data_IF_734943884022
#
_entry.id   IF_734943884022
#
_cell.length_a   1.000
_cell.length_b   1.000
_cell.length_c   1.000
_cell.angle_alpha   90.00
_cell.angle_beta   90.00
_cell.angle_gamma   90.00
#
_symmetry.space_group_name_H-M   'P 1'
#
loop_
_entity.id
_entity.type
_entity.pdbx_description
1 polymer ?
#
# COMPACT_ATOMS: atom_id res chain seq x y z
N UNK A 1 -1.02 -28.96 12.15
CA UNK A 1 -0.98 -28.46 10.71
C UNK A 1 -0.17 -27.02 10.59
N UNK A 2 0.57 -27.65 9.47
CA UNK A 2 1.44 -26.20 9.08
C UNK A 2 0.84 -25.08 8.70
N UNK A 3 0.77 -23.94 9.10
CA UNK A 3 -0.22 -22.65 8.47
C UNK A 3 0.86 -22.45 7.58
N UNK A 4 0.25 -22.43 6.24
CA UNK A 4 0.64 -21.95 5.32
C UNK A 4 1.15 -20.51 4.76
N UNK A 5 2.34 -20.03 5.14
CA UNK A 5 3.28 -18.66 5.09
C UNK A 5 1.98 -17.84 3.91
N UNK A 6 1.98 -16.93 4.24
CA UNK A 6 1.70 -15.49 2.69
C UNK A 6 2.56 -14.34 2.56
N UNK A 7 3.62 -15.27 2.36
CA UNK A 7 5.04 -14.13 1.80
C UNK A 7 4.43 -13.36 0.85
N UNK A 8 4.95 -12.09 1.14
CA UNK A 8 4.85 -11.13 0.16
C UNK A 8 6.10 -10.52 -0.98
N UNK A 9 5.70 -10.95 -2.28
CA UNK A 9 6.97 -11.19 -3.20
C UNK A 9 7.74 -9.23 -3.56
N UNK A 10 8.23 -8.89 -2.36
CA UNK A 10 8.49 -7.03 -2.63
C UNK A 10 9.41 -7.11 -4.05
N UNK A 11 10.21 -7.96 -4.19
CA UNK A 11 11.19 -7.61 -5.72
C UNK A 11 9.99 -7.57 -6.82
N UNK A 12 9.34 -8.72 -6.58
CA UNK A 12 8.44 -8.45 -7.96
C UNK A 12 7.80 -7.13 -8.16
N UNK A 13 7.13 -7.27 -7.06
CA UNK A 13 6.21 -6.03 -6.80
C UNK A 13 7.16 -4.44 -7.15
N UNK A 14 8.30 -4.46 -6.60
CA UNK A 14 9.11 -2.87 -6.25
C UNK A 14 9.40 -3.10 -8.27
N UNK A 15 9.51 -4.02 -8.95
CA UNK A 15 9.69 -3.99 -10.34
C UNK A 15 8.96 -3.29 -10.87
N UNK A 16 7.05 -4.60 -10.78
CA UNK A 16 6.26 -3.59 -11.34
C UNK A 16 6.19 -1.86 -10.90
N UNK A 17 5.95 -1.81 -10.01
CA UNK A 17 5.54 -0.20 -9.33
C UNK A 17 6.86 0.65 -9.79
N UNK A 18 7.87 0.38 -10.58
CA UNK A 18 9.14 1.21 -11.07
C UNK A 18 9.03 1.33 -12.36
N UNK A 19 7.78 0.48 -12.75
CA UNK A 19 7.47 0.68 -14.32
C UNK A 19 6.52 1.79 -14.70
N UNK A 20 5.89 1.88 -13.57
CA UNK A 20 4.28 2.52 -13.49
C UNK A 20 4.81 3.91 -13.10
N UNK A 21 5.46 3.79 -12.05
CA UNK A 21 5.90 5.25 -11.27
C UNK A 21 5.73 6.62 -12.48
N UNK A 22 5.48 7.78 -11.54
CA UNK A 22 4.96 8.82 -12.25
C UNK A 22 4.42 8.77 -13.68
N UNK A 23 3.64 7.79 -14.25
CA UNK A 23 2.84 7.69 -14.94
C UNK A 23 1.63 7.81 -14.39
N UNK A 24 0.73 8.84 -15.21
CA UNK A 24 -0.70 9.01 -15.06
C UNK A 24 -1.79 8.15 -15.20
N UNK A 25 -2.46 7.91 -14.16
CA UNK A 25 -2.98 6.58 -14.31
C UNK A 25 -4.55 6.98 -14.94
N UNK A 26 -4.95 7.08 -16.31
CA UNK A 26 -5.92 7.12 -17.20
C UNK A 26 -7.66 6.53 -16.09
N UNK A 27 -8.48 7.88 -16.30
CA UNK A 27 -9.82 7.56 -15.36
C UNK A 27 -10.67 7.13 -17.04
N UNK A 28 -11.72 5.88 -16.49
CA UNK A 28 -12.82 5.74 -17.44
C UNK A 28 -13.79 6.70 -16.97
N UNK A 29 -13.90 8.03 -18.19
CA UNK A 29 -15.09 8.46 -17.46
C UNK A 29 -16.43 8.41 -18.90
N UNK A 30 -17.50 8.91 -18.74
CA UNK A 30 -18.46 8.64 -19.75
C UNK A 30 -19.95 9.55 -18.91
N UNK A 31 -20.37 9.82 -20.43
CA UNK A 31 -22.10 10.79 -19.72
C UNK A 31 -22.91 9.65 -19.06
N UNK A 32 -22.69 10.17 -17.44
CA UNK A 32 -23.71 8.95 -16.60
C UNK A 32 -23.27 7.82 -16.31
N UNK A 33 -21.83 7.65 -16.05
CA UNK A 33 -20.70 6.62 -15.66
C UNK A 33 -20.16 7.37 -14.52
N UNK A 34 -20.28 6.54 -13.61
CA UNK A 34 -19.24 7.17 -12.44
C UNK A 34 -18.14 7.21 -12.74
N UNK A 35 -16.99 8.15 -12.53
CA UNK A 35 -15.60 8.16 -12.96
C UNK A 35 -14.74 7.09 -11.88
N UNK A 36 -13.86 6.31 -12.68
CA UNK A 36 -13.03 5.46 -11.67
C UNK A 36 -11.69 5.60 -12.74
N UNK A 37 -10.60 5.61 -11.77
CA UNK A 37 -9.37 4.95 -12.62
C UNK A 37 -9.21 3.48 -13.27
N UNK A 38 -8.44 3.21 -14.41
CA UNK A 38 -8.49 2.13 -15.02
C UNK A 38 -7.12 1.60 -14.72
N UNK A 39 -6.97 0.51 -13.55
CA UNK A 39 -5.15 0.09 -13.26
C UNK A 39 -5.04 -1.08 -14.14
N UNK A 40 -3.75 -1.20 -14.16
CA UNK A 40 -3.00 -2.40 -15.02
C UNK A 40 -3.99 -3.78 -13.98
N UNK A 41 -4.17 -5.06 -14.07
CA UNK A 41 -4.50 -5.72 -13.25
C UNK A 41 -3.30 -6.86 -12.42
N UNK A 42 -2.43 -6.12 -12.92
CA UNK A 42 -1.29 -6.57 -11.78
C UNK A 42 -1.57 -5.30 -10.50
N UNK A 43 -1.96 -4.24 -10.73
CA UNK A 43 -1.92 -3.66 -9.28
C UNK A 43 -3.19 -4.29 -8.11
N UNK A 44 -3.81 -4.67 -9.12
CA UNK A 44 -5.06 -5.41 -8.32
C UNK A 44 -4.48 -6.73 -7.75
N UNK A 45 -3.63 -7.53 -8.36
CA UNK A 45 -2.96 -8.13 -8.34
C UNK A 45 -1.74 -8.19 -6.68
N UNK A 46 -1.30 -7.51 -6.95
CA UNK A 46 -0.31 -6.79 -5.55
C UNK A 46 -1.22 -6.68 -4.81
N UNK A 47 -2.43 -5.46 -4.19
CA UNK A 47 -3.21 -5.19 -3.40
C UNK A 47 -3.84 -6.85 -2.30
N UNK A 48 -3.80 -7.45 -3.65
CA UNK A 48 -4.70 -9.16 -3.01
C UNK A 48 -3.82 -9.84 -2.25
N UNK A 49 -2.43 -9.97 -3.07
CA UNK A 49 -1.26 -10.74 -2.62
C UNK A 49 -0.54 -9.97 -1.04
N UNK A 50 -0.67 -8.66 -0.75
CA UNK A 50 -0.45 -7.96 0.11
C UNK A 50 -1.42 -7.95 1.25
N UNK A 51 -2.90 -7.83 0.97
CA UNK A 51 -3.95 -7.99 1.84
C UNK A 51 -4.25 -9.38 2.57
N UNK A 52 -3.20 -10.54 1.81
CA UNK A 52 -3.76 -11.94 2.09
C UNK A 52 -2.24 -12.04 3.02
N UNK A 53 -1.20 -11.18 2.69
CA UNK A 53 0.11 -11.58 3.72
C UNK A 53 -0.04 -10.78 5.00
N UNK A 54 1.01 -11.42 6.14
CA UNK A 54 1.87 -11.55 7.06
C UNK A 54 1.90 -9.97 7.00
N UNK A 55 2.15 -9.32 6.10
CA UNK A 55 2.77 -7.33 6.14
C UNK A 55 1.37 -6.80 6.05
N UNK A 56 0.30 -7.21 5.48
CA UNK A 56 -1.12 -6.31 6.05
C UNK A 56 -1.05 -6.65 7.52
N UNK A 57 -1.95 -5.13 8.10
CA UNK A 57 -1.85 -5.36 9.46
C UNK A 57 -3.66 -4.96 9.21
N UNK A 58 -4.26 -6.65 9.58
CA UNK A 58 -5.78 -6.83 9.45
C UNK A 58 -6.14 -5.75 10.40
N UNK A 59 -5.22 -4.80 11.64
CA UNK A 59 -6.08 -4.16 12.55
C UNK A 59 -5.81 -2.66 12.22
N UNK A 60 -4.88 -2.31 11.56
CA UNK A 60 -4.19 -0.93 10.63
C UNK A 60 -5.49 -0.15 11.05
N UNK A 61 -6.81 0.36 11.49
CA UNK A 61 -7.15 1.10 11.79
C UNK A 61 -6.95 1.69 13.32
N UNK A 62 -7.13 0.61 14.08
CA UNK A 62 -6.57 0.42 15.67
C UNK A 62 -5.29 1.09 15.74
N UNK A 63 -4.24 0.72 14.89
CA UNK A 63 -2.73 1.02 14.98
C UNK A 63 -2.37 2.28 14.79
N UNK A 64 -2.89 2.63 13.34
CA UNK A 64 -3.01 4.77 13.01
C UNK A 64 -3.63 5.01 14.51
N UNK A 65 -4.62 4.34 15.22
CA UNK A 65 -5.02 5.88 15.95
C UNK A 65 -4.62 5.65 16.98
N UNK A 66 -3.74 4.35 17.65
CA UNK A 66 -2.71 4.46 18.59
C UNK A 66 -1.21 5.36 18.21
N UNK A 67 -1.06 5.23 16.76
CA UNK A 67 0.01 6.06 16.39
C UNK A 67 -0.47 7.21 16.41
N UNK A 68 -1.80 7.84 16.72
CA UNK A 68 -2.50 9.44 16.49
C UNK A 68 -2.61 10.13 15.39
N UNK A 69 -2.61 8.76 13.82
CA UNK A 69 -2.93 9.37 12.90
C UNK A 69 -4.46 9.35 12.77
N UNK A 70 -5.23 10.08 13.09
CA UNK A 70 -6.71 10.05 13.02
C UNK A 70 -7.50 10.54 12.31
N UNK A 71 -6.28 11.60 10.86
CA UNK A 71 -7.05 11.65 9.69
C UNK A 71 -5.82 12.10 8.49
N UNK A 72 -5.15 10.82 8.54
CA UNK A 72 -3.88 10.92 7.40
C UNK A 72 -3.99 11.56 6.34
N UNK A 73 -3.47 12.49 5.92
CA UNK A 73 -3.27 13.17 4.90
C UNK A 73 -2.11 12.52 3.83
N UNK A 74 -2.33 12.80 2.30
CA UNK A 74 -1.27 12.36 1.62
C UNK A 74 0.16 12.64 1.52
N UNK A 75 0.14 14.08 2.40
CA UNK A 75 1.44 14.88 2.67
C UNK A 75 2.42 13.74 4.12
N UNK A 76 1.38 13.57 4.55
CA UNK A 76 1.94 12.52 5.86
C UNK A 76 2.25 10.80 5.65
N UNK A 77 1.56 10.71 4.79
CA UNK A 77 2.08 8.97 3.92
C UNK A 77 2.90 9.12 2.77
N UNK A 78 3.60 10.57 2.31
CA UNK A 78 5.00 10.63 1.88
C UNK A 78 5.84 10.97 2.71
N UNK A 79 5.64 11.69 3.55
CA UNK A 79 6.55 11.98 4.53
C UNK A 79 6.88 10.67 5.20
N UNK A 80 6.12 9.97 5.81
CA UNK A 80 6.20 8.31 6.58
C UNK A 80 7.01 7.46 5.11
N UNK A 81 6.97 7.48 4.37
CA UNK A 81 7.25 6.41 3.16
C UNK A 81 8.85 6.72 2.83
N UNK A 82 9.24 8.59 3.67
CA UNK A 82 10.86 8.90 3.10
C UNK A 82 11.57 8.07 4.56
N UNK A 83 10.76 9.18 5.70
CA UNK A 83 11.66 8.95 6.95
C UNK A 83 10.85 8.13 8.03
N UNK A 84 9.80 7.70 7.83
CA UNK A 84 9.43 6.94 9.67
C UNK A 84 10.40 5.29 9.78
N UNK A 85 10.82 5.07 10.92
CA UNK A 85 12.02 4.43 11.24
C UNK A 85 10.89 3.32 11.76
N UNK A 86 9.70 3.25 12.09
CA UNK A 86 8.74 2.51 12.44
C UNK A 86 7.89 1.68 11.64
N UNK A 87 8.41 0.18 12.11
CA UNK A 87 7.72 -0.65 11.62
C UNK A 87 6.36 -0.89 11.11
N UNK A 88 5.34 -0.91 12.97
CA UNK A 88 4.26 -0.91 12.71
C UNK A 88 3.74 0.25 12.31
N UNK A 89 3.99 1.78 12.13
CA UNK A 89 3.49 2.35 11.49
C UNK A 89 3.62 2.45 9.81
N UNK A 90 4.57 2.46 9.17
CA UNK A 90 4.93 1.82 8.19
C UNK A 90 3.68 1.24 7.51
N UNK A 91 3.82 -0.38 8.22
CA UNK A 91 2.86 -1.42 8.23
C UNK A 91 1.22 -0.77 7.81
N UNK A 92 0.74 -0.34 8.99
CA UNK A 92 -0.56 0.20 9.15
C UNK A 92 -0.83 0.64 7.75
N UNK A 93 0.26 2.04 7.65
CA UNK A 93 0.03 3.14 6.50
C UNK A 93 -0.08 2.19 4.95
N UNK A 94 0.46 1.55 4.73
CA UNK A 94 0.45 0.61 3.65
C UNK A 94 -0.21 -0.11 3.62
N UNK A 95 -0.91 -0.69 4.72
CA UNK A 95 -2.71 -1.39 4.53
C UNK A 95 -3.27 -0.25 4.47
N UNK A 96 -3.69 0.67 5.54
CA UNK A 96 -4.44 1.96 5.10
C UNK A 96 -4.71 2.08 3.08
N UNK A 97 -3.38 2.37 2.73
CA UNK A 97 -3.01 2.76 1.21
C UNK A 97 -3.54 1.84 0.27
N UNK A 98 -3.44 0.45 0.81
CA UNK A 98 -3.83 -0.28 -0.58
C UNK A 98 -5.24 -0.72 -0.26
N UNK A 99 -5.89 -0.95 1.03
CA UNK A 99 -7.49 -1.15 1.48
C UNK A 99 -8.16 -0.09 1.18
N UNK A 100 -7.70 1.45 0.86
CA UNK A 100 -8.64 2.41 1.16
C UNK A 100 -9.09 2.61 -0.84
N UNK A 101 -8.59 1.87 -1.29
CA UNK A 101 -9.16 2.29 -2.78
C UNK A 101 -10.35 2.54 -3.19
N UNK A 102 -11.19 1.22 -2.50
CA UNK A 102 -12.80 0.62 -2.53
C UNK A 102 -13.88 1.40 -1.90
N UNK A 103 -12.79 2.70 -0.97
CA UNK A 103 -13.45 3.56 -0.20
C UNK A 103 -13.28 5.08 -0.91
N UNK A 104 -12.51 5.32 -1.27
CA UNK A 104 -11.64 6.61 -1.77
C UNK A 104 -10.71 6.20 -3.25
N UNK A 105 -11.79 6.24 -4.36
CA UNK A 105 -11.56 5.79 -6.09
C UNK A 105 -9.94 6.98 -6.05
N UNK A 106 -9.25 6.06 -6.96
CA UNK A 106 -7.88 7.01 -6.89
C UNK A 106 -6.92 7.51 -6.02
N UNK A 107 -6.86 6.97 -5.21
CA UNK A 107 -6.17 5.96 -4.02
C UNK A 107 -4.66 6.13 -4.67
N UNK A 108 -4.84 4.99 -5.43
CA UNK A 108 -3.74 4.19 -6.02
C UNK A 108 -3.06 4.82 -7.07
N UNK A 109 -3.75 5.26 -7.87
CA UNK A 109 -3.27 6.50 -8.62
C UNK A 109 -2.88 7.53 -8.13
N UNK A 110 -3.20 8.19 -6.92
CA UNK A 110 -2.17 9.31 -6.40
C UNK A 110 -0.42 8.53 -6.04
N UNK A 111 -1.13 7.64 -5.19
CA UNK A 111 0.39 6.96 -4.53
C UNK A 111 1.51 6.23 -5.60
N UNK A 112 0.69 5.98 -6.74
CA UNK A 112 1.75 5.39 -8.03
C UNK A 112 2.27 6.71 -8.52
N UNK A 113 1.44 7.82 -8.86
CA UNK A 113 1.72 8.38 -9.79
C UNK A 113 3.19 9.63 -9.26
N UNK A 114 3.00 9.75 -7.72
CA UNK A 114 3.97 9.96 -6.62
C UNK A 114 5.28 9.25 -6.45
N UNK A 115 5.10 7.96 -6.74
CA UNK A 115 6.34 6.71 -6.03
C UNK A 115 6.15 6.67 -4.55
N UNK A 116 4.79 7.29 -3.85
CA UNK A 116 4.69 7.17 -2.86
C UNK A 116 4.39 5.54 -2.36
N UNK A 117 3.52 4.70 -2.74
CA UNK A 117 3.49 3.25 -2.53
C UNK A 117 4.69 2.14 -2.98
N UNK A 118 5.28 2.41 -3.72
CA UNK A 118 6.67 1.77 -3.92
C UNK A 118 7.54 2.26 -2.99
N UNK A 119 7.74 3.56 -2.11
CA UNK A 119 8.82 3.57 -0.95
C UNK A 119 7.80 3.35 0.21
N UNK A 120 6.72 3.37 0.48
CA UNK A 120 5.63 2.39 1.52
C UNK A 120 6.62 0.77 1.31
N UNK A 121 6.93 0.40 0.24
CA UNK A 121 6.64 -1.14 0.20
C UNK A 121 8.49 -1.39 0.28
N UNK A 122 9.41 -0.26 -0.38
CA UNK A 122 11.02 -0.62 -0.21
C UNK A 122 11.14 -0.42 1.44
N UNK A 123 10.59 0.66 2.45
CA UNK A 123 10.25 1.10 3.52
C UNK A 123 10.18 0.04 4.30
N UNK A 124 8.89 -0.51 4.36
CA UNK A 124 7.96 -1.40 4.75
C UNK A 124 9.46 -3.02 5.28
N UNK A 125 9.78 -3.26 3.63
CA UNK A 125 10.39 -3.97 3.73
C UNK A 125 12.07 -4.01 4.23
N UNK A 126 12.45 -2.78 4.02
CA UNK A 126 14.05 -2.52 4.63
C UNK A 126 14.02 -2.37 6.25
N UNK A 127 12.75 -2.10 6.86
CA UNK A 127 12.23 -2.00 8.84
C UNK A 127 11.96 -3.57 8.85
N UNK A 128 11.90 -4.72 8.62
CA UNK A 128 10.76 -5.73 8.72
C UNK A 128 12.11 -6.22 9.84
N UNK A 129 11.55 -6.79 10.93
CA UNK A 129 12.24 -7.24 12.02
C UNK A 129 12.66 -9.02 12.15
N UNK A 130 14.23 -9.00 12.17
CA UNK A 130 14.58 -10.28 11.84
C UNK A 130 13.25 -11.74 12.86
N UNK A 131 12.76 -10.84 13.83
CA UNK A 131 11.69 -11.89 14.18
C UNK A 131 10.32 -11.61 13.87
N UNK A 132 10.01 -10.76 13.16
CA UNK A 132 8.62 -10.46 12.99
C UNK A 132 8.35 -11.54 12.34
N UNK A 133 7.05 -11.86 12.80
CA UNK A 133 6.00 -13.14 12.49
C UNK A 133 6.18 -13.50 11.07
N UNK A 134 6.97 -14.26 10.46
CA UNK A 134 6.96 -15.20 9.08
C UNK A 134 6.34 -16.38 9.56
N UNK A 135 4.68 -16.15 9.92
CA UNK A 135 4.33 -17.88 10.36
C UNK A 135 3.29 -18.34 9.29
#
# INVERSE_FOLDING_TARGET
>A
MAVKLHDFDFAKWDTFLAEIEGETVKWNSGIGVEEYPVYDPRMYALAKEFEASDFFDQSFQRTLFQKKHEAITEEEVDEISRSSADFFDVRAITSIVIYNERHMKGMWAAMTEKGILRRLLQRLHSLTPAEFPIF
#
